data_IF_071371984238
#
_entry.id   IF_071371984238
#
_cell.length_a   1.000
_cell.length_b   1.000
_cell.length_c   1.000
_cell.angle_alpha   90.00
_cell.angle_beta   90.00
_cell.angle_gamma   90.00
#
_symmetry.space_group_name_H-M   'P 1'
#
loop_
_entity.id
_entity.type
_entity.pdbx_description
1 polymer ?
#
# COMPACT_ATOMS: atom_id res chain seq x y z
N UNK A 1 -5.47 18.88 0.80
CA UNK A 1 -4.55 18.35 -0.08
C UNK A 1 -3.00 18.65 0.35
N UNK A 2 -2.24 17.36 -0.12
CA UNK A 2 -0.72 17.82 -0.14
C UNK A 2 -0.18 18.37 -1.42
N UNK A 3 0.95 19.28 -1.23
CA UNK A 3 1.64 19.93 -1.94
C UNK A 3 2.43 19.44 -3.47
N UNK A 4 2.27 19.93 -4.97
CA UNK A 4 2.58 19.61 -5.82
C UNK A 4 4.05 19.19 -5.99
N UNK A 5 5.17 19.38 -5.09
CA UNK A 5 6.31 19.13 -4.59
C UNK A 5 6.86 18.11 -3.59
N UNK A 6 5.45 17.88 -2.90
CA UNK A 6 5.71 16.63 -1.90
C UNK A 6 5.13 15.33 -3.15
N UNK A 7 4.11 15.38 -4.47
CA UNK A 7 3.89 14.73 -4.93
C UNK A 7 5.07 14.58 -6.02
N UNK A 8 5.47 15.42 -6.49
CA UNK A 8 7.43 15.02 -7.49
C UNK A 8 7.88 14.54 -6.67
N UNK A 9 8.60 14.71 -5.09
CA UNK A 9 9.31 14.17 -4.54
C UNK A 9 9.30 12.46 -4.38
N UNK A 10 7.79 12.32 -3.91
CA UNK A 10 7.37 10.69 -4.02
C UNK A 10 7.58 10.12 -5.24
N UNK A 11 6.96 10.41 -6.23
CA UNK A 11 7.71 9.75 -7.31
C UNK A 11 8.92 9.98 -7.68
N UNK A 12 9.55 10.67 -7.48
CA UNK A 12 11.40 10.77 -7.53
C UNK A 12 12.02 9.60 -6.70
N UNK A 13 10.98 9.93 -5.77
CA UNK A 13 11.85 8.82 -4.61
C UNK A 13 11.26 7.41 -4.79
N UNK A 14 10.26 7.02 -5.89
CA UNK A 14 10.11 5.60 -5.81
C UNK A 14 10.71 5.27 -7.72
N UNK A 15 11.04 6.37 -8.18
CA UNK A 15 11.36 6.21 -10.02
C UNK A 15 12.79 5.99 -9.89
N UNK A 16 13.17 6.67 -9.00
CA UNK A 16 14.83 7.04 -9.50
C UNK A 16 15.79 6.89 -8.49
N UNK A 17 15.31 5.08 -7.84
CA UNK A 17 15.87 4.45 -6.64
C UNK A 17 16.40 3.35 -7.11
N UNK A 18 17.47 2.25 -7.06
CA UNK A 18 17.26 1.46 -7.54
C UNK A 18 16.53 0.39 -8.43
N UNK A 19 15.65 -0.18 -7.68
CA UNK A 19 14.13 -0.89 -8.27
C UNK A 19 13.47 -0.14 -9.40
N UNK A 20 13.45 1.65 -8.96
CA UNK A 20 12.63 2.31 -10.17
C UNK A 20 13.23 1.71 -11.21
N UNK A 21 15.35 2.38 -11.56
CA UNK A 21 15.75 2.63 -12.11
C UNK A 21 16.25 1.20 -13.14
N UNK A 22 16.15 0.15 -12.30
CA UNK A 22 16.42 -1.03 -13.02
C UNK A 22 14.82 -1.73 -13.83
N UNK A 23 14.10 -0.95 -13.50
CA UNK A 23 12.47 -1.15 -14.06
C UNK A 23 12.25 -0.25 -14.73
N UNK A 24 13.03 0.42 -15.01
CA UNK A 24 12.42 1.72 -16.07
C UNK A 24 11.20 2.55 -15.64
N UNK A 25 11.10 2.74 -14.80
CA UNK A 25 10.16 3.16 -14.16
C UNK A 25 10.55 4.69 -14.34
N UNK A 26 9.48 5.57 -14.93
CA UNK A 26 9.33 6.93 -14.73
C UNK A 26 8.00 7.40 -14.45
N UNK A 27 7.88 8.84 -13.57
CA UNK A 27 7.42 9.75 -13.59
C UNK A 27 5.74 9.14 -13.28
N UNK A 28 4.54 10.03 -13.31
CA UNK A 28 3.54 9.54 -12.02
C UNK A 28 3.16 7.74 -12.70
N UNK A 29 2.87 7.14 -14.00
CA UNK A 29 3.18 6.01 -14.22
C UNK A 29 3.48 4.91 -13.78
N UNK A 30 5.12 5.42 -13.96
CA UNK A 30 6.21 4.38 -12.72
C UNK A 30 5.77 4.94 -11.60
N UNK A 31 5.48 5.55 -10.75
CA UNK A 31 4.88 5.83 -9.31
C UNK A 31 3.89 4.66 -8.97
N UNK A 32 2.34 4.22 -10.30
CA UNK A 32 1.57 3.76 -9.99
C UNK A 32 1.84 2.43 -10.16
N UNK A 33 3.13 1.77 -11.18
CA UNK A 33 3.79 0.49 -11.15
C UNK A 33 4.76 0.32 -10.07
N UNK A 34 4.84 0.82 -9.42
CA UNK A 34 5.75 0.74 -8.26
C UNK A 34 5.21 0.26 -7.62
N UNK A 35 3.63 0.72 -6.82
CA UNK A 35 2.97 0.84 -5.33
C UNK A 35 2.06 -0.42 -6.32
N UNK A 36 1.48 -0.89 -7.23
CA UNK A 36 0.94 -1.60 -7.60
C UNK A 36 1.79 -3.36 -7.41
N UNK A 37 3.41 -3.24 -7.94
CA UNK A 37 4.12 -3.73 -7.79
C UNK A 37 4.15 -4.63 -6.52
N UNK A 38 4.77 -3.37 -5.20
CA UNK A 38 4.61 -2.85 -3.60
C UNK A 38 3.36 -3.90 -3.22
N UNK A 39 2.30 -3.49 -3.87
CA UNK A 39 1.17 -4.29 -2.82
C UNK A 39 1.06 -5.88 -2.95
N UNK A 40 1.75 -5.91 -4.30
CA UNK A 40 1.56 -7.53 -4.35
C UNK A 40 2.69 -8.40 -3.90
N UNK A 41 3.61 -7.62 -3.64
CA UNK A 41 4.84 -8.18 -2.56
C UNK A 41 5.03 -8.08 -1.10
N UNK A 42 3.65 -7.30 -0.70
CA UNK A 42 3.02 -7.13 0.83
C UNK A 42 2.42 -8.15 0.72
N UNK A 43 1.19 -8.34 0.02
CA UNK A 43 0.30 -9.56 0.51
C UNK A 43 1.20 -10.74 0.51
N UNK A 44 1.95 -11.37 -0.65
CA UNK A 44 2.90 -12.31 -0.45
C UNK A 44 3.34 -12.78 0.77
N UNK A 45 3.97 -11.39 1.09
CA UNK A 45 4.70 -11.58 2.51
C UNK A 45 3.89 -12.13 3.82
N UNK A 46 2.70 -11.42 3.35
CA UNK A 46 1.65 -11.55 4.90
C UNK A 46 1.52 -13.28 5.04
N UNK A 47 0.84 -13.46 3.25
CA UNK A 47 0.61 -14.87 3.73
C UNK A 47 1.45 -16.07 4.12
N UNK A 48 3.02 -15.45 4.35
CA UNK A 48 3.79 -16.32 4.97
C UNK A 48 3.95 -16.40 6.61
N UNK A 49 3.15 -15.48 6.98
CA UNK A 49 3.77 -14.79 8.44
C UNK A 49 3.17 -16.00 9.61
N UNK A 50 3.31 -16.41 10.29
CA UNK A 50 3.51 -17.55 11.23
C UNK A 50 2.31 -17.02 12.09
N UNK A 51 1.39 -16.07 11.75
CA UNK A 51 0.76 -15.34 12.78
C UNK A 51 -0.96 -15.40 11.73
N UNK A 52 -1.48 -15.27 12.12
CA UNK A 52 -3.34 -14.76 11.83
C UNK A 52 -2.87 -13.77 11.47
N UNK A 53 -3.43 -13.43 10.02
CA UNK A 53 -3.39 -11.48 9.50
C UNK A 53 -5.09 -11.79 8.99
N UNK A 54 -5.22 -10.44 8.80
CA UNK A 54 -6.36 -10.07 8.32
C UNK A 54 -6.25 -9.27 7.48
N UNK A 55 -6.84 -9.32 5.83
CA UNK A 55 -6.46 -7.83 5.31
C UNK A 55 -8.00 -7.40 4.89
N UNK A 56 -7.92 -5.99 4.89
CA UNK A 56 -9.08 -4.82 4.94
C UNK A 56 -9.25 -4.18 3.82
N UNK A 57 -10.14 -4.55 2.85
CA UNK A 57 -9.97 -3.78 1.45
C UNK A 57 -10.58 -2.42 2.25
N UNK A 58 -10.00 -1.53 2.02
CA UNK A 58 -10.44 0.22 2.38
C UNK A 58 -10.53 0.94 0.99
N UNK A 59 -10.74 0.51 -0.13
CA UNK A 59 -10.48 1.46 -1.40
C UNK A 59 -11.83 2.00 -1.26
N UNK A 60 -12.92 2.41 -0.55
CA UNK A 60 -14.38 2.83 -0.35
C UNK A 60 -14.17 4.18 0.05
N UNK A 61 -13.43 3.82 1.13
CA UNK A 61 -12.77 5.06 2.37
C UNK A 61 -13.81 5.55 3.60
N UNK A 62 -14.63 3.54 3.65
CA UNK A 62 -15.99 4.11 4.31
C UNK A 62 -15.21 3.75 6.08
N UNK A 63 -14.71 4.61 6.80
CA UNK A 63 -13.93 5.01 8.03
C UNK A 63 -15.16 4.05 8.92
N UNK A 64 -16.28 4.26 8.79
CA UNK A 64 -17.24 3.67 9.51
C UNK A 64 -17.33 2.28 9.84
N UNK A 65 -17.82 1.36 8.54
CA UNK A 65 -17.63 0.60 8.51
C UNK A 65 -16.50 -0.19 8.54
N UNK A 66 -14.68 0.35 8.46
CA UNK A 66 -13.90 -0.18 8.75
C UNK A 66 -13.67 -0.07 9.94
N UNK A 67 -14.08 0.90 10.86
CA UNK A 67 -14.12 0.63 12.00
C UNK A 67 -14.64 -0.78 13.06
N UNK A 68 -15.96 -0.35 12.47
CA UNK A 68 -16.84 -1.91 13.01
C UNK A 68 -16.00 -3.01 12.55
N UNK A 69 -15.51 -3.09 11.24
CA UNK A 69 -14.87 -4.53 11.52
C UNK A 69 -13.47 -4.62 12.04
N UNK A 70 -12.67 -3.69 12.34
CA UNK A 70 -11.78 -3.72 13.00
C UNK A 70 -12.21 -4.55 14.35
N UNK A 71 -13.02 -3.61 15.15
CA UNK A 71 -14.11 -3.88 16.00
C UNK A 71 -14.58 -5.60 16.49
N UNK A 72 -14.92 -6.04 15.71
CA UNK A 72 -15.47 -7.22 15.14
C UNK A 72 -14.52 -7.82 15.21
N UNK A 73 -13.41 -8.16 14.76
CA UNK A 73 -11.92 -8.89 14.70
C UNK A 73 -11.62 -8.64 16.15
N UNK A 74 -11.38 -7.77 16.87
CA UNK A 74 -10.48 -7.56 18.64
C UNK A 74 -11.61 -8.53 18.87
N UNK A 75 -12.71 -8.43 18.94
CA UNK A 75 -13.99 -8.83 20.05
C UNK A 75 -13.96 -10.04 19.64
N UNK A 76 -13.44 -10.84 18.40
CA UNK A 76 -13.64 -12.24 18.64
C UNK A 76 -12.14 -12.89 19.06
N UNK A 77 -11.25 -12.32 19.34
CA UNK A 77 -10.00 -12.56 19.59
C UNK A 77 -9.70 -12.49 21.58
N UNK A 78 -10.30 -11.50 21.93
CA UNK A 78 -10.36 -11.23 23.18
C UNK A 78 -11.82 -11.54 23.75
#
# INVERSE_FOLDING_TARGET
MRSPEWLDFVIWYHTEQDYGKNKGLHGYEGYIQFLEHRRELELRIIEQLPFQCFILDNSDYDWGNQQQIVSNIMMKYL
#
